data_IF_001688186141
#
_entry.id   IF_001688186141
#
_cell.length_a   1.000
_cell.length_b   1.000
_cell.length_c   1.000
_cell.angle_alpha   90.00
_cell.angle_beta   90.00
_cell.angle_gamma   90.00
#
_symmetry.space_group_name_H-M   'P 1'
#
loop_
_entity.id
_entity.type
_entity.pdbx_description
1 polymer ?
#
# COMPACT_ATOMS: atom_id res chain seq x y z
N UNK A 1 14.18 -7.92 21.73
CA UNK A 1 13.89 -7.98 23.51
C UNK A 1 13.32 -8.94 24.58
N UNK A 2 12.63 -10.03 23.79
CA UNK A 2 12.20 -11.12 24.56
C UNK A 2 10.86 -11.01 24.98
N UNK A 3 10.25 -9.82 24.79
CA UNK A 3 9.09 -9.40 25.37
C UNK A 3 7.54 -10.09 24.90
N UNK A 4 7.98 -10.23 23.30
CA UNK A 4 6.92 -10.99 22.68
C UNK A 4 7.26 -11.97 22.13
N UNK A 5 6.28 -13.41 21.62
CA UNK A 5 7.30 -14.03 20.75
C UNK A 5 6.43 -14.24 19.01
N UNK A 6 5.64 -13.19 18.90
CA UNK A 6 5.30 -12.46 17.79
C UNK A 6 4.46 -11.22 17.46
N UNK A 7 4.90 -10.62 16.45
CA UNK A 7 4.16 -9.39 15.80
C UNK A 7 4.00 -9.29 14.76
N UNK A 8 2.70 -8.13 14.39
CA UNK A 8 2.09 -8.18 12.73
C UNK A 8 3.08 -7.35 12.58
N UNK A 9 3.60 -7.12 11.71
CA UNK A 9 4.48 -6.06 10.75
C UNK A 9 4.03 -5.76 9.24
N UNK A 10 3.39 -4.32 8.76
CA UNK A 10 4.00 -4.19 7.39
C UNK A 10 5.57 -4.27 6.67
N UNK A 11 5.47 -5.01 5.75
CA UNK A 11 6.56 -5.17 4.78
C UNK A 11 7.06 -3.88 4.59
N UNK A 12 6.32 -2.64 4.23
CA UNK A 12 6.73 -2.06 3.89
C UNK A 12 7.04 -0.60 5.20
N UNK A 13 6.83 -1.06 6.62
CA UNK A 13 7.09 -0.23 7.37
C UNK A 13 7.40 -0.45 8.58
N UNK A 14 7.32 -1.28 9.52
CA UNK A 14 7.13 -2.18 10.79
C UNK A 14 8.20 -3.20 10.31
N UNK A 15 8.31 -4.03 9.45
CA UNK A 15 9.31 -4.93 9.16
C UNK A 15 10.87 -4.36 9.17
N UNK A 16 10.82 -3.12 8.14
CA UNK A 16 12.00 -2.60 8.38
C UNK A 16 12.56 -2.44 9.67
N UNK A 17 11.81 -1.47 10.22
CA UNK A 17 12.19 -1.11 11.65
C UNK A 17 13.06 -2.46 12.45
N UNK A 18 12.41 -3.57 12.36
CA UNK A 18 12.90 -4.73 12.94
C UNK A 18 14.43 -4.47 12.36
N UNK A 19 14.67 -4.61 10.97
CA UNK A 19 15.86 -5.05 10.03
C UNK A 19 16.88 -3.36 10.76
N UNK A 20 16.15 -2.98 11.07
CA UNK A 20 17.09 -1.69 11.17
C UNK A 20 18.19 -1.77 12.53
N UNK A 21 17.21 -2.50 13.52
CA UNK A 21 17.33 -2.69 14.99
C UNK A 21 19.10 -3.33 14.71
N UNK A 22 19.31 -2.89 15.98
CA UNK A 22 21.37 -3.96 16.18
C UNK A 22 20.87 -5.39 16.68
N UNK A 23 21.26 -6.58 16.52
CA UNK A 23 21.23 -7.67 17.13
C UNK A 23 22.46 -7.85 18.30
N UNK A 24 22.00 -7.57 19.53
CA UNK A 24 23.00 -7.73 20.37
C UNK A 24 23.98 -9.08 20.60
N UNK A 25 23.38 -9.72 20.01
CA UNK A 25 24.33 -11.28 19.90
C UNK A 25 25.17 -11.18 18.59
N UNK A 26 25.41 -10.54 18.04
CA UNK A 26 25.87 -10.47 16.48
C UNK A 26 26.92 -8.70 16.63
N UNK A 27 26.14 -8.05 17.14
CA UNK A 27 26.65 -6.52 16.78
C UNK A 27 26.82 -5.83 15.26
N UNK A 28 25.96 -6.79 14.83
CA UNK A 28 25.27 -6.14 13.18
C UNK A 28 23.53 -5.91 13.16
N UNK A 29 23.12 -5.65 12.77
CA UNK A 29 21.86 -4.82 11.87
C UNK A 29 20.85 -6.35 12.24
N UNK A 30 19.94 -6.63 12.22
CA UNK A 30 19.11 -7.87 11.94
C UNK A 30 18.80 -8.24 10.33
N UNK A 31 18.88 -9.51 10.33
CA UNK A 31 18.65 -9.97 8.75
C UNK A 31 17.09 -10.63 8.42
N UNK A 32 16.79 -10.60 7.72
CA UNK A 32 15.73 -11.58 7.42
C UNK A 32 15.73 -12.77 7.50
N UNK A 33 16.94 -13.43 8.13
CA UNK A 33 16.84 -14.72 8.24
C UNK A 33 17.14 -15.44 9.81
N UNK A 34 16.90 -14.12 10.43
CA UNK A 34 17.16 -14.23 12.12
C UNK A 34 15.52 -14.42 12.64
N UNK A 35 14.63 -14.25 11.64
CA UNK A 35 13.03 -14.08 11.95
C UNK A 35 12.38 -15.26 11.01
N UNK A 36 11.16 -15.73 11.55
CA UNK A 36 10.61 -16.69 10.85
C UNK A 36 9.16 -15.95 10.27
N UNK A 37 9.19 -15.57 9.12
CA UNK A 37 8.18 -14.96 8.32
C UNK A 37 7.07 -15.42 8.10
N UNK A 38 5.64 -14.75 8.40
CA UNK A 38 4.80 -15.04 7.66
C UNK A 38 3.68 -14.76 7.15
N UNK A 39 4.11 -14.76 5.89
CA UNK A 39 3.30 -13.98 4.58
C UNK A 39 1.82 -14.20 4.64
N UNK A 40 0.90 -13.02 4.95
CA UNK A 40 -0.76 -12.68 4.44
C UNK A 40 -0.99 -13.39 3.01
N UNK A 41 0.31 -12.76 2.37
CA UNK A 41 -0.14 -13.41 0.66
C UNK A 41 -0.31 -14.44 0.66
N UNK A 42 0.90 -14.77 1.22
CA UNK A 42 1.53 -16.50 0.55
C UNK A 42 0.31 -18.11 1.11
N UNK A 43 -0.08 -17.02 2.66
CA UNK A 43 -0.81 -18.46 3.10
C UNK A 43 -2.33 -17.86 2.68
N UNK A 44 -2.45 -17.02 1.71
CA UNK A 44 -3.98 -16.79 0.75
C UNK A 44 -4.94 -15.75 2.02
N UNK A 45 -4.66 -15.29 2.89
CA UNK A 45 -5.38 -14.20 3.45
C UNK A 45 -4.61 -13.11 3.52
N UNK A 46 -4.12 -12.53 2.16
CA UNK A 46 -4.14 -10.74 2.04
C UNK A 46 -4.72 -10.35 1.76
N UNK A 47 -5.15 -8.90 2.52
CA UNK A 47 -6.46 -8.25 2.06
C UNK A 47 -5.83 -6.75 1.42
N UNK A 48 -7.21 -6.28 0.88
CA UNK A 48 -7.23 -4.98 0.35
C UNK A 48 -6.69 -3.97 1.73
N UNK A 49 -6.06 -2.86 1.66
CA UNK A 49 -5.79 -2.20 2.54
C UNK A 49 -6.44 -0.51 2.17
N UNK A 50 -5.76 0.04 1.94
CA UNK A 50 -5.43 1.18 1.49
C UNK A 50 -6.43 1.63 0.44
N UNK A 51 -7.27 2.82 0.50
CA UNK A 51 -8.72 3.30 -0.44
C UNK A 51 -8.62 4.73 -0.36
N UNK A 52 -8.92 4.61 -1.65
CA UNK A 52 -9.46 6.18 -1.66
C UNK A 52 -11.02 6.26 -1.61
N UNK A 53 -11.75 7.14 -0.54
CA UNK A 53 -13.15 7.27 -0.18
C UNK A 53 -13.90 8.24 -0.77
N UNK A 54 -14.96 8.29 -1.31
CA UNK A 54 -15.64 9.31 -1.48
C UNK A 54 -16.90 9.01 -0.97
N UNK A 55 -18.35 10.36 -1.24
CA UNK A 55 -19.55 10.56 -0.61
C UNK A 55 -20.33 9.85 -2.16
N UNK A 56 -20.90 8.43 -1.97
CA UNK A 56 -21.81 7.96 -2.93
C UNK A 56 -22.78 8.49 -3.23
N UNK A 57 -23.54 8.91 -2.66
CA UNK A 57 -24.73 9.97 -3.33
C UNK A 57 -24.10 10.85 -4.29
N UNK A 58 -23.02 11.57 -3.63
CA UNK A 58 -22.94 12.48 -4.34
C UNK A 58 -22.40 11.91 -5.41
N UNK A 59 -21.11 11.13 -5.62
CA UNK A 59 -20.68 10.95 -6.71
C UNK A 59 -22.20 10.25 -8.02
N UNK A 60 -23.17 9.86 -7.41
CA UNK A 60 -23.82 9.39 -7.98
C UNK A 60 -25.17 10.86 -8.61
N UNK A 61 -24.54 11.59 -8.00
CA UNK A 61 -26.35 13.19 -8.27
C UNK A 61 -25.17 14.24 -8.87
N UNK A 62 -24.65 14.56 -8.95
CA UNK A 62 -23.46 15.47 -8.71
C UNK A 62 -22.23 15.05 -9.73
N UNK A 63 -22.32 15.64 -11.12
CA UNK A 63 -21.26 15.24 -12.14
C UNK A 63 -19.73 16.08 -12.02
N UNK A 64 -20.42 17.00 -11.08
CA UNK A 64 -19.11 17.96 -10.95
C UNK A 64 -18.32 17.88 -10.09
N UNK A 65 -18.76 16.92 -8.79
CA UNK A 65 -17.78 16.14 -7.59
C UNK A 65 -17.55 14.92 -8.67
N UNK A 66 -17.59 13.79 -9.29
CA UNK A 66 -17.54 12.97 -9.74
C UNK A 66 -16.18 13.35 -10.91
N UNK A 67 -16.21 14.09 -11.40
CA UNK A 67 -14.99 14.84 -12.53
C UNK A 67 -14.25 15.18 -11.44
N UNK A 68 -14.17 15.85 -10.48
CA UNK A 68 -13.16 16.15 -9.69
C UNK A 68 -12.67 14.84 -8.49
N UNK A 69 -13.63 13.64 -8.30
CA UNK A 69 -13.17 12.60 -8.10
C UNK A 69 -12.24 11.82 -8.61
N UNK A 70 -12.56 11.84 -10.39
CA UNK A 70 -11.17 11.46 -11.18
C UNK A 70 -10.43 12.13 -11.53
N UNK A 71 -10.23 13.46 -11.14
CA UNK A 71 -8.79 13.93 -11.45
C UNK A 71 -8.60 14.34 -9.86
N UNK A 72 -8.81 13.98 -8.97
CA UNK A 72 -7.74 13.61 -7.51
C UNK A 72 -7.59 12.42 -7.71
N UNK A 73 -8.16 11.03 -8.51
CA UNK A 73 -7.80 9.73 -8.61
C UNK A 73 -6.68 9.96 -9.55
N UNK A 74 -6.69 10.63 -10.55
CA UNK A 74 -5.37 10.76 -11.55
C UNK A 74 -3.92 11.21 -11.12
N UNK A 75 -4.22 12.49 -10.16
CA UNK A 75 -3.23 13.04 -9.77
C UNK A 75 -2.68 11.92 -8.65
N UNK A 76 -3.59 11.38 -7.94
CA UNK A 76 -2.40 10.13 -7.33
C UNK A 76 -1.91 9.43 -7.92
N UNK A 77 -2.87 8.56 -8.74
CA UNK A 77 -2.14 7.93 -9.41
C UNK A 77 -0.27 8.47 -10.12
N UNK A 78 -0.61 9.74 -11.12
CA UNK A 78 0.55 10.54 -11.70
C UNK A 78 1.46 10.63 -10.42
N UNK A 79 1.26 10.82 -9.03
CA UNK A 79 2.24 11.07 -7.96
C UNK A 79 2.70 9.74 -7.31
N UNK A 80 2.10 8.34 -7.86
CA UNK A 80 2.63 7.09 -7.60
C UNK A 80 3.73 6.96 -8.25
N UNK A 81 2.90 7.11 -10.14
CA UNK A 81 4.16 6.69 -10.87
C UNK A 81 5.25 7.58 -10.99
N UNK A 82 5.11 9.07 -10.59
CA UNK A 82 6.71 9.90 -10.47
C UNK A 82 7.33 8.99 -9.21
N UNK A 83 6.53 8.56 -8.02
CA UNK A 83 7.77 7.99 -7.04
C UNK A 83 8.02 6.51 -7.59
N UNK A 84 7.26 5.82 -8.54
CA UNK A 84 7.95 4.85 -8.94
C UNK A 84 9.50 5.08 -9.74
N UNK A 85 9.38 5.94 -10.63
CA UNK A 85 10.27 6.79 -11.68
C UNK A 85 11.75 7.37 -10.48
N UNK A 86 11.08 7.79 -9.47
CA UNK A 86 11.59 8.38 -8.68
C UNK A 86 12.41 8.49 -7.64
N UNK A 87 12.46 7.13 -6.57
CA UNK A 87 11.93 6.96 -5.86
C UNK A 87 12.90 7.37 -4.63
N UNK A 88 13.78 8.17 -4.90
CA UNK A 88 15.07 8.47 -3.99
C UNK A 88 14.49 10.16 -3.77
N UNK A 89 13.75 10.95 -5.15
CA UNK A 89 13.00 12.19 -4.89
C UNK A 89 12.02 12.16 -3.81
N UNK A 90 10.97 11.11 -3.81
CA UNK A 90 9.81 10.89 -2.97
C UNK A 90 10.31 10.67 -1.47
N UNK A 91 11.53 9.86 -1.74
CA UNK A 91 12.20 10.05 -0.17
C UNK A 91 12.41 11.35 0.65
N UNK A 92 12.95 12.25 -0.37
CA UNK A 92 13.27 13.45 0.08
C UNK A 92 12.29 14.54 0.22
N UNK A 93 11.15 14.05 -0.38
CA UNK A 93 9.76 14.69 -0.24
C UNK A 93 9.59 14.68 1.05
N UNK A 94 9.20 13.39 1.49
CA UNK A 94 9.02 13.06 2.38
C UNK A 94 9.71 13.22 3.82
N UNK A 95 10.77 13.15 4.01
CA UNK A 95 12.01 13.66 4.63
C UNK A 95 11.77 15.07 5.33
N UNK A 96 12.04 16.15 4.18
CA UNK A 96 11.78 17.03 4.33
C UNK A 96 10.98 17.61 5.01
N UNK A 97 9.28 16.80 4.90
CA UNK A 97 8.02 17.34 5.74
C UNK A 97 7.75 16.67 7.15
N UNK A 98 9.25 16.48 7.68
CA UNK A 98 9.36 15.57 8.91
C UNK A 98 8.86 14.83 9.35
N UNK A 99 9.39 13.93 8.42
CA UNK A 99 9.47 12.18 8.82
C UNK A 99 10.15 11.88 9.95
N UNK A 100 9.78 11.12 10.96
CA UNK A 100 10.40 10.59 12.32
C UNK A 100 11.01 9.49 11.73
N UNK A 101 11.09 9.27 10.75
CA UNK A 101 12.04 8.16 9.98
C UNK A 101 12.70 8.43 9.03
N UNK A 102 14.33 7.84 9.25
CA UNK A 102 15.22 8.53 8.40
C UNK A 102 15.64 8.10 6.37
N UNK A 103 16.13 8.31 6.16
CA UNK A 103 16.03 8.59 4.83
C UNK A 103 15.98 6.66 3.85
N UNK A 104 17.00 6.02 4.87
CA UNK A 104 17.15 4.43 4.33
C UNK A 104 15.90 4.05 4.36
N UNK A 105 15.31 4.19 5.58
CA UNK A 105 13.60 3.46 5.90
C UNK A 105 12.69 4.02 4.54
N UNK A 106 12.46 5.65 4.47
CA UNK A 106 11.29 6.09 3.76
C UNK A 106 11.87 5.46 2.37
N UNK A 107 13.09 4.99 1.82
CA UNK A 107 13.17 4.62 0.13
C UNK A 107 13.17 3.28 0.23
N UNK A 108 13.27 2.80 1.21
CA UNK A 108 12.66 1.13 1.57
C UNK A 108 11.31 0.73 1.71
N UNK A 109 10.60 2.12 2.23
CA UNK A 109 9.32 1.70 1.92
C UNK A 109 8.41 2.18 0.83
N UNK A 110 9.32 3.42 0.10
CA UNK A 110 8.72 3.51 -1.40
C UNK A 110 9.07 2.67 -1.82
N UNK A 111 10.15 1.85 -2.18
CA UNK A 111 9.92 0.13 -2.98
C UNK A 111 9.50 -0.61 -3.09
N UNK A 112 8.60 -0.90 -1.24
CA UNK A 112 8.12 -1.72 -0.76
C UNK A 112 6.66 -1.74 -1.23
N UNK A 113 6.01 -0.18 -0.97
CA UNK A 113 5.16 -0.08 -1.44
C UNK A 113 4.90 -0.41 -2.85
N UNK A 114 5.81 0.28 -3.94
CA UNK A 114 6.13 0.23 -5.33
C UNK A 114 5.77 -1.57 -5.62
N UNK A 115 6.37 -2.47 -4.83
CA UNK A 115 6.31 -3.56 -5.25
C UNK A 115 4.88 -4.04 -5.27
N UNK A 116 3.57 -3.60 -4.42
CA UNK A 116 2.62 -3.89 -4.01
C UNK A 116 1.93 -3.03 -5.46
N UNK A 117 2.24 -2.14 -5.87
CA UNK A 117 0.86 -1.02 -6.46
C UNK A 117 1.84 -2.11 -8.43
N UNK A 118 3.18 -2.14 -8.38
CA UNK A 118 3.39 -2.46 -9.96
C UNK A 118 3.77 -3.67 -10.38
N UNK A 119 3.69 -4.43 -11.24
CA UNK A 119 3.12 -3.97 -12.23
C UNK A 119 1.30 -4.60 -12.12
N UNK A 120 0.87 -3.47 -12.69
CA UNK A 120 -0.38 -3.15 -12.45
C UNK A 120 -1.52 -3.27 -13.74
N UNK A 121 -1.63 -4.83 -14.08
CA UNK A 121 -1.80 -4.97 -15.82
C UNK A 121 -3.07 -4.41 -15.86
N UNK A 122 -4.60 -4.01 -14.77
CA UNK A 122 -5.52 -3.58 -14.95
C UNK A 122 -5.42 -1.83 -14.78
N UNK A 123 -4.73 -1.97 -14.60
CA UNK A 123 -3.89 0.01 -14.26
C UNK A 123 -4.10 -0.14 -12.48
N UNK A 124 -3.62 0.86 -11.91
CA UNK A 124 -3.40 1.00 -10.61
C UNK A 124 -4.16 1.81 -10.19
N UNK A 125 -4.83 1.30 -8.79
CA UNK A 125 -6.33 1.62 -8.25
C UNK A 125 -7.37 1.16 -8.51
N UNK A 126 -7.24 0.76 -9.79
CA UNK A 126 -8.61 -0.87 -10.40
C UNK A 126 -8.97 -1.96 -8.82
N UNK A 127 -9.97 -1.91 -8.03
CA UNK A 127 -10.25 -2.62 -7.77
C UNK A 127 -10.39 -4.31 -8.32
N UNK A 128 -9.76 -4.96 -7.79
CA UNK A 128 -9.88 -6.83 -8.24
C UNK A 128 -11.27 -6.99 -7.37
N UNK A 129 -12.14 -7.85 -7.97
CA UNK A 129 -13.03 -8.65 -7.71
C UNK A 129 -12.96 -9.59 -7.07
N UNK A 130 -12.08 -10.36 -6.97
CA UNK A 130 -11.13 -11.29 -6.24
C UNK A 130 -11.02 -11.38 -4.70
N UNK A 131 -9.87 -10.33 -5.25
CA UNK A 131 -9.37 -9.79 -3.75
C UNK A 131 -10.49 -8.85 -2.87
N UNK A 132 -11.65 -8.33 -3.16
CA UNK A 132 -12.41 -7.39 -2.73
C UNK A 132 -13.18 -8.88 -1.64
N UNK A 133 -13.59 -9.61 -2.95
CA UNK A 133 -14.57 -10.73 -2.37
C UNK A 133 -13.69 -11.55 -1.13
N UNK A 134 -12.03 -11.84 -1.28
CA UNK A 134 -11.64 -12.03 -0.23
C UNK A 134 -11.71 -11.66 0.81
N UNK A 135 -11.20 -10.34 1.06
CA UNK A 135 -11.11 -9.45 2.12
C UNK A 135 -12.38 -9.07 2.83
N UNK A 136 -13.75 -9.34 2.11
CA UNK A 136 -14.80 -8.89 2.92
C UNK A 136 -15.03 -10.61 3.44
N UNK A 137 -14.71 -11.68 2.70
CA UNK A 137 -14.91 -13.28 2.91
C UNK A 137 -14.05 -12.86 4.74
N UNK A 138 -12.90 -12.87 4.68
CA UNK A 138 -12.03 -12.31 5.66
C UNK A 138 -12.49 -11.64 6.72
N UNK A 139 -13.44 -10.35 6.52
CA UNK A 139 -13.79 -9.72 7.70
C UNK A 139 -14.76 -9.89 8.31
N UNK A 140 -15.62 -10.92 7.64
CA UNK A 140 -17.10 -11.55 8.07
C UNK A 140 -16.30 -12.53 9.19
N UNK A 141 -15.27 -13.25 8.62
CA UNK A 141 -14.75 -14.52 9.34
C UNK A 141 -13.98 -14.16 10.46
N UNK A 142 -13.38 -13.33 10.90
CA UNK A 142 -12.22 -12.93 11.66
C UNK A 142 -12.94 -12.40 12.77
N UNK A 143 -12.65 -13.09 13.75
CA UNK A 143 -13.10 -12.39 15.29
C UNK A 143 -11.95 -12.01 15.72
N UNK A 144 -12.46 -10.22 16.29
CA UNK A 144 -11.45 -9.51 16.85
C UNK A 144 -11.39 -10.26 18.81
N UNK A 145 -10.86 -9.54 19.61
CA UNK A 145 -10.56 -9.65 21.00
C UNK A 145 -11.53 -10.12 21.48
N UNK A 146 -12.84 -9.09 21.26
CA UNK A 146 -13.70 -9.41 22.13
C UNK A 146 -14.57 -10.17 21.72
N UNK A 147 -14.03 -11.55 20.60
CA UNK A 147 -15.28 -12.40 19.93
C UNK A 147 -16.11 -12.01 18.73
N UNK A 148 -16.29 -10.56 18.37
CA UNK A 148 -17.04 -10.04 17.44
C UNK A 148 -16.59 -10.05 16.00
N UNK A 149 -17.16 -10.62 14.92
CA UNK A 149 -16.90 -10.22 13.44
C UNK A 149 -16.54 -9.05 13.46
N UNK A 150 -15.38 -9.09 12.22
CA UNK A 150 -15.04 -7.24 11.74
C UNK A 150 -16.23 -6.79 11.11
N UNK A 151 -16.84 -7.74 9.85
CA UNK A 151 -18.00 -7.24 9.42
C UNK A 151 -18.94 -8.11 9.75
N UNK A 152 -20.25 -7.79 10.36
CA UNK A 152 -21.50 -8.49 10.40
C UNK A 152 -22.36 -9.05 9.11
N UNK A 153 -22.44 -8.41 8.59
CA UNK A 153 -23.00 -8.48 6.68
C UNK A 153 -21.95 -8.25 5.71
N UNK A 154 -22.67 -8.95 5.25
CA UNK A 154 -21.91 -8.35 3.34
C UNK A 154 -21.70 -6.79 2.93
N UNK A 155 -20.65 -6.14 2.30
CA UNK A 155 -21.28 -4.65 2.33
C UNK A 155 -22.04 -4.37 1.18
N UNK A 156 -23.39 -3.77 0.88
CA UNK A 156 -24.19 -3.26 0.12
C UNK A 156 -23.16 -3.31 -1.56
N UNK A 157 -24.62 -3.52 -2.55
CA UNK A 157 -23.80 -3.32 -3.50
C UNK A 157 -23.66 -2.14 -4.41
N UNK A 158 -22.59 -1.70 -4.49
CA UNK A 158 -21.91 -0.47 -4.90
C UNK A 158 -21.02 -0.02 -3.88
N UNK A 159 -20.74 -0.61 -2.86
CA UNK A 159 -19.89 -0.26 -1.72
C UNK A 159 -18.40 0.13 -2.74
N UNK A 160 -18.03 -0.31 -3.51
CA UNK A 160 -17.01 -0.15 -4.12
C UNK A 160 -17.65 0.09 -5.83
N UNK A 161 -16.35 1.28 -6.48
CA UNK A 161 -16.46 1.46 -7.58
C UNK A 161 -15.26 1.44 -8.63
N UNK A 162 -15.30 1.00 -9.59
CA UNK A 162 -14.29 1.07 -10.78
C UNK A 162 -14.52 2.19 -11.94
N UNK A 163 -15.53 3.15 -11.94
CA UNK A 163 -16.02 3.81 -12.94
C UNK A 163 -15.00 5.20 -12.91
N UNK A 164 -14.69 5.52 -11.52
CA UNK A 164 -14.04 6.68 -11.05
C UNK A 164 -12.81 7.13 -11.60
N UNK A 165 -11.92 5.43 -11.44
CA UNK A 165 -10.45 5.55 -11.78
C UNK A 165 -10.85 5.05 -12.95
N UNK A 166 -11.40 4.88 -14.04
CA UNK A 166 -11.61 4.05 -15.52
C UNK A 166 -11.70 5.83 -15.95
N UNK A 167 -12.27 6.68 -15.37
CA UNK A 167 -12.31 8.11 -15.69
C UNK A 167 -10.88 8.68 -15.70
N UNK A 168 -10.67 8.32 -14.87
CA UNK A 168 -9.06 8.81 -14.24
C UNK A 168 -7.75 8.56 -15.30
N UNK A 169 -8.25 7.32 -15.63
CA UNK A 169 -7.41 6.72 -16.95
C UNK A 169 -7.23 7.17 -18.05
N UNK A 170 -8.34 7.96 -18.52
CA UNK A 170 -8.35 9.11 -19.71
C UNK A 170 -7.63 10.25 -19.45
N UNK A 171 -7.69 10.78 -18.78
CA UNK A 171 -6.96 11.80 -17.78
C UNK A 171 -5.52 11.66 -17.95
N UNK A 172 -5.10 10.14 -17.66
CA UNK A 172 -4.12 10.16 -17.59
C UNK A 172 -3.14 9.50 -18.75
N UNK A 173 -4.46 8.98 -19.66
CA UNK A 173 -3.42 8.50 -21.31
C UNK A 173 -3.24 9.85 -21.80
N UNK A 174 -4.10 10.81 -21.62
CA UNK A 174 -4.05 12.85 -22.70
C UNK A 174 -2.44 12.86 -21.85
N UNK A 175 -2.18 12.51 -20.76
CA UNK A 175 -1.11 13.26 -19.90
C UNK A 175 0.63 12.24 -20.46
N UNK A 176 0.22 11.12 -21.07
CA UNK A 176 1.04 9.77 -21.17
C UNK A 176 1.53 9.38 -20.38
N UNK A 177 0.90 8.91 -18.86
CA UNK A 177 1.07 8.36 -17.73
C UNK A 177 1.28 7.22 -18.02
N UNK A 178 2.22 6.48 -17.34
CA UNK A 178 2.04 5.09 -17.34
C UNK A 178 1.61 4.97 -16.37
N UNK A 179 0.60 4.08 -16.21
CA UNK A 179 -0.13 3.99 -14.63
C UNK A 179 0.16 2.03 -14.22
N UNK A 180 0.23 1.71 -15.40
CA UNK A 180 0.72 0.03 -15.47
C UNK A 180 1.73 -0.46 -14.84
N UNK A 181 3.15 0.48 -15.58
CA UNK A 181 4.14 0.29 -14.71
C UNK A 181 5.19 -1.16 -15.38
N UNK A 182 4.51 -2.11 -16.41
CA UNK A 182 5.06 -3.24 -16.82
C UNK A 182 6.24 -3.82 -16.65
N UNK A 183 7.31 -2.18 -16.55
CA UNK A 183 8.82 -2.08 -16.97
C UNK A 183 9.26 -1.86 -15.35
N UNK A 184 8.39 -2.10 -14.78
CA UNK A 184 8.81 -1.50 -12.93
C UNK A 184 9.76 -2.85 -12.35
N UNK A 185 10.74 -2.27 -12.16
CA UNK A 185 11.94 -3.08 -11.64
C UNK A 185 12.34 -3.05 -10.05
N UNK A 186 12.24 -3.66 -9.22
CA UNK A 186 12.42 -3.15 -7.34
C UNK A 186 14.05 -3.03 -7.30
N UNK A 187 14.18 -1.63 -6.89
CA UNK A 187 15.34 -1.33 -5.70
C UNK A 187 15.91 -2.28 -4.91
N UNK A 188 17.28 -2.24 -4.92
CA UNK A 188 17.53 -3.28 -3.82
C UNK A 188 18.10 -1.88 -2.93
N UNK A 189 17.30 -2.16 -1.63
CA UNK A 189 17.99 -0.61 -0.34
C UNK A 189 18.32 -1.28 0.69
N UNK A 190 19.40 -0.36 0.96
CA UNK A 190 20.27 -0.80 2.42
C UNK A 190 19.85 -0.04 3.18
N UNK A 191 19.33 -0.38 4.05
CA UNK A 191 18.94 -0.31 5.46
C UNK A 191 20.03 0.42 6.50
N UNK A 192 19.86 1.09 7.41
CA UNK A 192 20.46 1.90 8.30
C UNK A 192 20.19 1.76 9.27
N UNK A 193 20.92 1.52 10.55
CA UNK A 193 20.77 1.65 11.53
C UNK A 193 19.76 2.63 12.52
N UNK A 194 18.59 2.80 12.37
CA UNK A 194 17.84 3.83 13.27
C UNK A 194 16.62 4.23 11.72
N UNK A 195 17.24 3.45 10.70
CA UNK A 195 16.75 4.39 9.08
C UNK A 195 16.97 4.70 8.60
N UNK A 196 18.64 5.62 9.07
CA UNK A 196 18.66 6.39 8.84
C UNK A 196 19.97 6.77 7.28
#
# INVERSE_FOLDING_TARGET
>A
AGDIDAAEAMTYNEYAQVLEAMNPDTGALYTPEDFNVVSYEAEGVGMLQDAIWANGDKLASDPAYADTAAKFVAASIQGWAFCRDNAEACRDIVVAKGSTLGASHQLWQMNEVSKLIWPAPMGSGMIDAAAWDRTVTLAQGTKNLEGSTVLTAAPTEGAYTNDIVTAAYAILDALGVDYKGEAFAPLTVTLNEGGN
#
